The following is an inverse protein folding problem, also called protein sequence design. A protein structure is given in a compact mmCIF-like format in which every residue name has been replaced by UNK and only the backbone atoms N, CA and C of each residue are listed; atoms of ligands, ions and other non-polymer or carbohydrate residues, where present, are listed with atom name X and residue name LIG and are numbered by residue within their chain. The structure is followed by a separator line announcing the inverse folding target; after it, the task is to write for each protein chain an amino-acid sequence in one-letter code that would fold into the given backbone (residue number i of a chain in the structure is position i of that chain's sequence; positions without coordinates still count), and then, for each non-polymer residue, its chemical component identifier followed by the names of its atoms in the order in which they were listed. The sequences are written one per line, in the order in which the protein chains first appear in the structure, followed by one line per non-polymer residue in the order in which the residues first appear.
data_IF_623438442001
#
_entry.id   IF_623438442001
#
_cell.length_a   1.000
_cell.length_b   1.000
_cell.length_c   1.000
_cell.angle_alpha   90.00
_cell.angle_beta   90.00
_cell.angle_gamma   90.00
#
_symmetry.space_group_name_H-M   'P 1'
#
loop_
_entity.id
_entity.type
_entity.pdbx_description
1 polymer ?
#
# COMPACT_ATOMS: atom_id res chain seq x y z
N UNK A 1 13.04 -18.40 2.91
CA UNK A 1 12.18 -17.09 3.49
C UNK A 1 11.43 -16.82 2.89
N UNK A 2 9.95 -16.54 3.76
CA UNK A 2 8.23 -16.43 3.19
C UNK A 2 8.14 -15.39 2.43
N UNK A 3 7.44 -15.12 1.39
CA UNK A 3 6.92 -14.25 0.68
C UNK A 3 6.74 -12.85 1.67
N UNK A 4 6.79 -11.93 1.54
CA UNK A 4 6.76 -10.89 2.34
C UNK A 4 5.66 -9.10 1.66
N UNK A 5 4.63 -9.34 2.41
CA UNK A 5 3.18 -8.39 2.26
C UNK A 5 3.14 -7.58 3.08
N UNK A 6 2.94 -6.41 2.08
CA UNK A 6 3.15 -5.05 2.14
C UNK A 6 2.30 -4.34 1.52
N UNK A 7 0.84 -4.11 2.31
CA UNK A 7 -0.21 -3.37 2.07
C UNK A 7 0.39 -1.53 2.38
N UNK A 8 -0.63 -0.70 1.10
CA UNK A 8 -0.28 0.42 1.26
C UNK A 8 -1.85 0.53 1.92
N UNK A 9 -1.95 1.72 2.57
CA UNK A 9 -2.84 1.59 3.68
C UNK A 9 -3.20 3.63 4.02
N UNK A 10 -4.14 4.36 3.96
CA UNK A 10 -4.70 5.31 4.49
C UNK A 10 -5.65 5.55 5.14
N UNK A 11 -5.75 6.57 6.26
CA UNK A 11 -7.07 7.29 6.87
C UNK A 11 -8.08 7.61 6.09
N UNK A 12 -7.71 8.29 5.21
CA UNK A 12 -8.70 8.54 4.35
C UNK A 12 -8.30 8.25 2.47
N UNK A 13 -9.62 9.31 1.79
CA UNK A 13 -9.81 8.77 0.75
C UNK A 13 -8.91 10.06 0.10
N UNK A 14 -8.30 9.86 -1.28
CA UNK A 14 -7.49 10.42 -2.10
C UNK A 14 -6.40 11.20 -1.97
N UNK A 15 -5.82 10.07 -0.87
CA UNK A 15 -4.04 10.36 -0.29
C UNK A 15 -3.05 9.68 -1.82
N UNK A 16 -3.53 9.48 -2.46
CA UNK A 16 -2.58 8.35 -3.46
C UNK A 16 -1.70 7.18 -3.25
N UNK A 17 -2.85 6.35 -2.79
CA UNK A 17 -2.15 4.91 -2.22
C UNK A 17 -2.29 4.42 -3.63
N UNK A 18 -3.02 3.94 -4.62
CA UNK A 18 -3.14 3.46 -6.10
C UNK A 18 -1.83 3.52 -6.42
N UNK A 19 -2.06 5.02 -6.55
CA UNK A 19 -0.33 5.66 -7.02
C UNK A 19 1.20 5.51 -6.77
N UNK A 20 0.74 5.35 -5.03
CA UNK A 20 1.72 4.85 -4.48
C UNK A 20 2.07 3.45 -4.73
N UNK A 21 1.18 2.51 -4.51
CA UNK A 21 1.26 1.13 -4.74
C UNK A 21 2.26 0.92 -5.70
N UNK A 22 1.43 1.10 -6.99
CA UNK A 22 1.67 1.05 -8.35
C UNK A 22 3.19 0.96 -9.15
N UNK A 23 3.87 2.24 -8.71
CA UNK A 23 5.14 2.92 -8.58
C UNK A 23 6.20 1.97 -7.63
N UNK A 24 5.62 2.16 -6.57
CA UNK A 24 6.28 1.15 -5.76
C UNK A 24 6.65 -0.28 -6.04
N UNK A 25 5.80 -0.69 -6.42
CA UNK A 25 5.90 -1.69 -7.24
C UNK A 25 6.60 -2.33 -8.64
N UNK A 26 6.56 -1.22 -9.46
CA UNK A 26 6.84 -1.35 -10.76
C UNK A 26 8.64 -1.12 -9.93
N UNK A 27 8.70 0.13 -9.79
CA UNK A 27 10.30 0.34 -9.02
C UNK A 27 10.88 -0.78 -8.78
N UNK A 28 10.24 -1.67 -7.41
CA UNK A 28 11.09 -2.90 -6.30
C UNK A 28 11.08 -3.50 -7.59
N UNK A 29 10.36 -4.07 -8.75
CA UNK A 29 10.46 -5.06 -9.52
C UNK A 29 11.84 -4.11 -10.39
N UNK A 30 12.00 -3.26 -10.69
CA UNK A 30 13.47 -2.50 -11.29
C UNK A 30 14.44 -2.56 -10.89
N UNK A 31 14.40 -2.77 -9.45
CA UNK A 31 15.58 -3.76 -8.42
C UNK A 31 15.18 -4.81 -7.99
N UNK A 32 15.31 -5.65 -8.94
CA UNK A 32 15.30 -7.01 -9.47
C UNK A 32 14.17 -7.84 -8.69
N UNK A 33 13.39 -7.52 -7.88
CA UNK A 33 12.68 -8.02 -6.80
C UNK A 33 11.41 -8.45 -7.88
N UNK A 34 10.88 -9.93 -7.25
CA UNK A 34 9.89 -10.19 -7.64
C UNK A 34 8.62 -9.57 -7.30
N UNK A 35 7.31 -8.74 -7.78
CA UNK A 35 6.41 -8.00 -7.35
C UNK A 35 5.42 -8.44 -7.91
N UNK A 36 4.55 -9.08 -6.98
CA UNK A 36 3.11 -8.97 -7.04
C UNK A 36 2.22 -8.16 -6.33
N UNK A 37 1.69 -7.38 -7.42
CA UNK A 37 0.72 -6.31 -6.92
C UNK A 37 -0.69 -6.88 -6.88
N UNK A 38 -1.39 -7.11 -5.96
CA UNK A 38 -2.91 -7.33 -5.84
C UNK A 38 -3.58 -6.07 -5.96
N UNK A 39 -4.40 -5.49 -6.22
CA UNK A 39 -5.89 -4.71 -5.95
C UNK A 39 -7.35 -5.22 -5.30
N UNK A 40 -6.94 -5.07 -4.18
CA UNK A 40 -8.50 -5.28 -3.10
C UNK A 40 -9.11 -3.90 -2.88
N UNK A 41 -9.15 -2.86 -3.63
CA UNK A 41 -10.31 -2.16 -4.07
C UNK A 41 -11.07 -2.34 -4.98
N UNK A 42 -12.63 -2.52 -4.90
CA UNK A 42 -13.54 -2.80 -5.46
C UNK A 42 -13.43 -1.50 -6.83
N UNK A 43 -13.03 -0.64 -6.82
CA UNK A 43 -13.26 0.45 -7.53
C UNK A 43 -11.88 0.03 -8.79
N UNK A 44 -11.10 -0.79 -8.69
CA UNK A 44 -10.45 -1.49 -9.78
C UNK A 44 -9.40 -0.62 -10.23
N UNK A 45 -8.76 0.13 -9.27
CA UNK A 45 -8.09 1.31 -9.68
C UNK A 45 -6.49 1.11 -10.57
N UNK A 46 -6.21 0.31 -9.67
CA UNK A 46 -4.60 -0.36 -9.71
C UNK A 46 -4.63 -0.34 -11.34
N UNK A 47 -5.38 -1.39 -11.73
CA UNK A 47 -5.33 -1.57 -13.58
C UNK A 47 -4.81 -0.20 -13.96
N UNK A 48 -5.35 1.17 -14.03
CA UNK A 48 -5.22 1.83 -14.41
C UNK A 48 -3.49 2.72 -14.61
N UNK A 49 -3.28 2.21 -13.31
CA UNK A 49 -1.52 2.94 -13.23
C UNK A 49 -0.74 1.77 -13.64
N UNK A 50 -0.95 0.34 -13.64
CA UNK A 50 0.51 -1.13 -14.13
C UNK A 50 0.05 -1.73 -15.14
N UNK A 51 -1.48 -2.31 -15.52
CA UNK A 51 -1.60 -2.86 -16.48
C UNK A 51 -1.38 -2.82 -17.91
N UNK A 52 -0.68 -3.50 -18.47
CA UNK A 52 -0.23 -3.47 -19.96
C UNK A 52 -1.52 -2.93 -21.04
N UNK A 53 -2.89 -3.78 -20.40
CA UNK A 53 -4.17 -3.48 -20.98
C UNK A 53 -5.24 -3.28 -19.74
N UNK A 54 -5.49 -1.70 -19.60
CA UNK A 54 -6.52 -2.26 -18.44
C UNK A 54 -8.00 -2.53 -18.34
N UNK A 55 -7.97 -2.74 -19.92
CA UNK A 55 -9.66 -3.03 -20.68
C UNK A 55 -9.71 -4.61 -20.35
N UNK A 56 -8.55 -5.42 -19.90
CA UNK A 56 -8.11 -6.58 -19.76
C UNK A 56 -9.18 -7.44 -18.83
N UNK A 57 -8.66 -6.02 -17.66
CA UNK A 57 -9.01 -6.10 -16.41
C UNK A 57 -9.90 -6.42 -15.13
N UNK A 58 -11.12 -6.95 -16.74
CA UNK A 58 -12.75 -7.12 -16.13
C UNK A 58 -12.79 -8.72 -15.08
N UNK A 59 -12.08 -9.96 -15.65
CA UNK A 59 -11.54 -10.15 -14.45
C UNK A 59 -10.40 -10.14 -14.03
N UNK A 60 -10.92 -10.90 -12.46
CA UNK A 60 -9.68 -10.82 -11.11
C UNK A 60 -10.11 -11.19 -10.06
N UNK A 61 -9.57 -10.73 -9.17
CA UNK A 61 -9.36 -11.50 -7.53
C UNK A 61 -10.46 -12.42 -7.29
N UNK A 62 -12.01 -11.27 -7.88
CA UNK A 62 -13.42 -11.90 -7.33
C UNK A 62 -13.68 -13.11 -8.08
N UNK A 63 -13.33 -12.98 -9.05
CA UNK A 63 -13.75 -14.05 -9.78
C UNK A 63 -13.04 -15.56 -9.89
N UNK A 64 -11.86 -15.37 -9.57
CA UNK A 64 -10.78 -16.72 -8.66
C UNK A 64 -11.01 -16.75 -7.56
N UNK A 65 -12.00 -15.99 -6.95
CA UNK A 65 -12.45 -16.56 -5.43
C UNK A 65 -13.62 -16.89 -5.34
N UNK A 66 -14.30 -17.08 -6.46
CA UNK A 66 -15.60 -17.52 -6.67
C UNK A 66 -15.18 -18.95 -7.32
N UNK A 67 -14.20 -19.33 -7.94
CA UNK A 67 -13.93 -20.18 -8.74
C UNK A 67 -14.42 -19.98 -10.11
N UNK A 68 -14.66 -19.04 -10.42
CA UNK A 68 -15.40 -18.98 -11.63
C UNK A 68 -14.20 -18.91 -12.72
N UNK A 69 -12.52 -18.50 -12.53
CA UNK A 69 -11.45 -18.54 -13.37
C UNK A 69 -10.09 -18.87 -12.25
N UNK A 70 -8.89 -20.01 -12.88
CA UNK A 70 -8.08 -20.22 -12.16
C UNK A 70 -7.28 -18.88 -12.25
N UNK A 71 -6.99 -18.76 -10.36
CA UNK A 71 -5.88 -18.03 -10.17
C UNK A 71 -4.61 -17.59 -11.08
N UNK A 72 -4.02 -18.68 -12.09
CA UNK A 72 -2.89 -18.16 -12.81
C UNK A 72 -3.84 -17.61 -14.37
N UNK A 73 -4.95 -17.59 -14.25
CA UNK A 73 -5.92 -16.66 -15.23
C UNK A 73 -6.05 -15.36 -15.23
N UNK A 74 -6.47 -15.13 -14.01
CA UNK A 74 -6.43 -14.01 -13.06
C UNK A 74 -5.60 -12.91 -12.73
N UNK A 75 -4.27 -13.65 -12.30
CA UNK A 75 -3.09 -12.77 -12.46
C UNK A 75 -2.43 -12.39 -13.91
N UNK A 76 -1.60 -11.54 -14.21
CA UNK A 76 -1.48 -10.74 -15.37
C UNK A 76 -0.63 -10.34 -15.24
N UNK A 77 0.78 -10.33 -16.61
CA UNK A 77 2.00 -9.54 -16.85
C UNK A 77 1.14 -8.24 -16.82
N UNK A 78 2.61 -7.01 -16.28
CA UNK A 78 1.89 -5.81 -15.82
C UNK A 78 3.44 -4.95 -16.02
N UNK A 79 2.95 -4.06 -15.70
CA UNK A 79 4.64 -2.52 -16.58
C UNK A 79 5.53 -3.47 -15.80
N UNK A 80 6.65 -2.80 -16.08
CA UNK A 80 8.37 -3.05 -14.96
C UNK A 80 7.90 -4.60 -14.33
N UNK A 81 7.56 -5.56 -14.92
CA UNK A 81 7.63 -6.86 -14.51
C UNK A 81 7.44 -7.37 -13.35
N UNK A 82 6.28 -6.49 -13.09
CA UNK A 82 5.10 -6.71 -12.23
C UNK A 82 4.14 -7.67 -12.40
N UNK A 83 3.54 -8.78 -11.68
CA UNK A 83 2.60 -9.59 -11.87
C UNK A 83 1.30 -8.79 -11.45
N UNK A 84 0.23 -9.13 -11.95
CA UNK A 84 -0.97 -8.00 -11.23
C UNK A 84 -1.87 -9.15 -11.67
N UNK A 85 -2.49 -9.33 -9.72
CA UNK A 85 -3.98 -9.33 -9.36
C UNK A 85 -5.11 -7.85 -9.77
N UNK A 86 -5.28 -8.11 -10.62
CA UNK A 86 -6.33 -7.17 -10.18
C UNK A 86 -8.12 -7.37 -9.81
N UNK A 87 -8.29 -6.36 -9.15
CA UNK A 87 -9.90 -6.81 -8.46
C UNK A 87 -11.08 -7.62 -9.21
N UNK A 88 -10.84 -7.04 -10.75
CA UNK A 88 -12.17 -7.53 -11.45
C UNK A 88 -13.18 -6.51 -11.54
N UNK A 89 -14.01 -6.83 -12.80
CA UNK A 89 -15.45 -6.00 -12.82
C UNK A 89 -16.42 -6.90 -11.97
N UNK A 90 -17.19 -6.03 -11.08
CA UNK A 90 -18.30 -6.97 -10.70
C UNK A 90 -19.54 -6.11 -10.10
N UNK A 91 -20.69 -6.85 -10.15
CA UNK A 91 -21.67 -6.31 -9.70
C UNK A 91 -21.82 -6.05 -8.42
N UNK A 92 -22.72 -5.29 -7.74
CA UNK A 92 -23.11 -4.95 -6.38
C UNK A 92 -23.42 -6.69 -5.75
N UNK A 93 -24.27 -7.26 -5.86
CA UNK A 93 -24.67 -8.63 -5.38
C UNK A 93 -23.39 -9.52 -5.41
N UNK A 94 -22.67 -9.69 -6.36
CA UNK A 94 -21.13 -10.42 -6.10
C UNK A 94 -20.10 -9.77 -5.26
N UNK A 95 -20.35 -8.19 -5.42
CA UNK A 95 -19.15 -7.47 -4.39
C UNK A 95 -19.74 -7.79 -2.72
N UNK A 96 -21.08 -7.96 -2.60
CA UNK A 96 -21.82 -7.57 -1.13
C UNK A 96 -21.59 -9.42 -0.63
N UNK A 97 -21.52 -10.46 -1.54
CA UNK A 97 -21.46 -11.92 -1.34
C UNK A 97 -19.54 -12.42 -0.59
N UNK A 98 -18.92 -11.32 -1.58
CA UNK A 98 -17.71 -11.47 -1.61
C UNK A 98 -17.05 -10.58 -0.51
N UNK A 99 -17.76 -9.87 0.05
CA UNK A 99 -17.31 -8.80 1.31
C UNK A 99 -18.03 -9.90 2.71
N UNK A 100 -19.05 -10.41 2.61
CA UNK A 100 -19.70 -11.51 3.40
C UNK A 100 -19.05 -12.76 3.89
N UNK A 101 -18.00 -13.57 2.43
CA UNK A 101 -17.29 -14.60 2.96
C UNK A 101 -15.77 -13.98 3.11
N UNK A 102 -14.85 -12.63 3.16
CA UNK A 102 -14.25 -12.26 3.71
C UNK A 102 -14.01 -11.56 5.28
N UNK A 103 -15.84 -11.58 5.74
CA UNK A 103 -16.21 -11.13 7.45
C UNK A 103 -16.15 -12.24 8.13
N UNK A 104 -16.56 -13.42 7.24
CA UNK A 104 -16.72 -15.24 7.63
C UNK A 104 -15.52 -15.40 7.65
N UNK A 105 -14.37 -14.99 7.00
CA UNK A 105 -12.87 -16.03 6.97
C UNK A 105 -11.98 -15.07 7.24
N UNK A 106 -11.43 -14.71 8.30
CA UNK A 106 -10.59 -13.34 9.00
C UNK A 106 -9.60 -13.46 8.10
N UNK A 107 -8.59 -14.31 7.82
CA UNK A 107 -7.73 -15.08 7.19
C UNK A 107 -7.66 -15.32 5.94
N UNK A 108 -8.45 -15.05 5.29
CA UNK A 108 -8.79 -15.32 3.99
C UNK A 108 -7.65 -15.12 2.54
N UNK A 109 -7.26 -13.70 2.95
CA UNK A 109 -5.98 -13.13 1.85
C UNK A 109 -4.69 -13.90 2.33
N UNK A 110 -3.86 -13.89 3.36
CA UNK A 110 -3.52 -14.82 4.19
C UNK A 110 -3.27 -16.35 3.55
N UNK A 111 -4.51 -16.95 3.83
CA UNK A 111 -4.32 -18.79 3.26
C UNK A 111 -4.77 -18.57 1.95
N UNK A 112 -5.17 -17.57 0.87
CA UNK A 112 -5.21 -17.43 -0.59
C UNK A 112 -3.48 -17.43 -1.02
N UNK A 113 -3.03 -16.45 -0.11
CA UNK A 113 -1.28 -16.19 -0.82
C UNK A 113 -0.63 -17.06 -0.53
N UNK A 114 -1.03 -18.34 0.55
CA UNK A 114 -0.07 -19.38 1.09
C UNK A 114 -0.48 -20.57 -0.18
N UNK A 115 -1.45 -20.36 -0.69
CA UNK A 115 -1.69 -21.36 -1.52
C UNK A 115 -0.87 -21.51 -2.85
N UNK A 116 -0.93 -19.84 -3.26
CA UNK A 116 -0.10 -19.58 -4.50
C UNK A 116 1.29 -20.01 -4.72
N UNK A 117 1.92 -20.77 -3.26
CA UNK A 117 3.19 -21.19 -3.85
C UNK A 117 4.26 -20.13 -4.00
N UNK A 118 4.07 -19.17 -4.05
CA UNK A 118 4.81 -18.03 -4.47
C UNK A 118 6.44 -17.76 -4.60
N UNK A 119 7.02 -17.37 -5.02
CA UNK A 119 8.70 -17.74 -4.76
C UNK A 119 8.81 -17.25 -3.66
N UNK A 120 10.12 -17.85 -2.61
CA UNK A 120 10.83 -17.27 -1.52
C UNK A 120 10.96 -15.36 -2.17
N UNK A 121 10.86 -14.79 -0.88
CA UNK A 121 11.01 -13.50 -1.02
C UNK A 121 10.84 -12.64 -2.18
N UNK A 122 9.43 -13.15 -2.53
CA UNK A 122 8.58 -12.54 -3.58
C UNK A 122 8.00 -11.39 -2.85
N UNK A 123 8.14 -10.02 -3.28
CA UNK A 123 6.88 -9.07 -2.79
C UNK A 123 5.52 -9.36 -2.87
N UNK A 124 4.99 -8.84 -2.57
CA UNK A 124 3.18 -8.76 -2.49
C UNK A 124 3.05 -7.20 -1.97
N UNK A 125 2.71 -6.11 -2.52
CA UNK A 125 2.15 -5.12 -2.65
C UNK A 125 0.55 -5.16 -2.84
N UNK A 126 -0.25 -4.21 -1.82
CA UNK A 126 -1.64 -4.35 -1.85
C UNK A 126 -2.07 -2.97 -1.60
N UNK A 127 -2.78 -3.21 -2.91
CA UNK A 127 -3.25 -1.94 -2.95
C UNK A 127 -5.13 -1.70 -2.17
N UNK A 128 -5.20 -1.05 -1.15
CA UNK A 128 -6.35 -1.04 -0.64
C UNK A 128 -7.70 0.22 -0.70
N UNK A 129 -8.97 -0.29 -0.60
CA UNK A 129 -9.99 1.05 -0.26
C UNK A 129 -10.02 1.89 0.84
N UNK A 130 -10.23 3.34 0.79
CA UNK A 130 -10.33 4.08 2.30
C UNK A 130 -10.91 3.51 2.83
N UNK A 131 -10.56 3.81 4.20
CA UNK A 131 -11.16 3.43 5.77
C UNK A 131 -11.03 2.17 6.20
N UNK A 132 -12.03 1.80 7.10
CA UNK A 132 -12.14 0.85 7.88
C UNK A 132 -12.87 -0.45 7.54
N UNK A 133 -12.63 -0.75 6.10
CA UNK A 133 -13.31 -1.76 5.01
C UNK A 133 -12.74 -3.57 5.44
N UNK A 134 -13.59 -4.40 5.12
CA UNK A 134 -13.40 -5.59 5.16
C UNK A 134 -11.81 -5.94 4.52
N UNK A 135 -11.63 -5.31 3.15
CA UNK A 135 -10.43 -5.61 2.65
C UNK A 135 -9.27 -4.83 3.31
N UNK A 136 -9.24 -3.71 4.11
CA UNK A 136 -8.31 -3.22 4.59
C UNK A 136 -7.75 -4.61 5.84
N UNK A 137 -8.74 -4.65 6.59
CA UNK A 137 -8.71 -6.17 7.65
C UNK A 137 -8.06 -7.07 7.38
N UNK A 138 -8.53 -7.70 6.05
CA UNK A 138 -7.62 -8.73 5.28
C UNK A 138 -6.12 -7.96 4.86
N UNK A 139 -5.78 -7.25 4.45
CA UNK A 139 -4.61 -6.88 4.18
C UNK A 139 -3.62 -6.66 5.42
N UNK A 140 -4.40 -5.74 6.27
CA UNK A 140 -3.76 -5.44 7.85
C UNK A 140 -3.19 -7.75 8.11
N UNK A 141 -4.22 -8.47 8.32
CA UNK A 141 -3.82 -9.42 8.77
C UNK A 141 -2.65 -10.74 7.92
N UNK A 142 -2.83 -10.08 6.76
CA UNK A 142 -1.67 -10.59 6.22
C UNK A 142 -0.19 -9.70 6.04
N UNK A 143 -0.53 -8.86 6.13
CA UNK A 143 1.27 -7.49 6.78
C UNK A 143 1.96 -8.21 7.01
N UNK A 144 3.18 -8.05 6.67
CA UNK A 144 4.44 -8.29 7.11
C UNK A 144 5.48 -6.42 7.80
N UNK A 145 4.59 -5.46 6.84
CA UNK A 145 5.22 -4.29 6.67
C UNK A 145 3.86 -3.45 6.36
N UNK A 146 3.34 -2.25 7.06
CA UNK A 146 2.58 -1.86 6.95
C UNK A 146 2.74 -0.21 5.89
N UNK A 147 2.97 0.44 4.73
CA UNK A 147 3.13 1.50 4.26
C UNK A 147 1.94 2.42 4.30
N UNK A 148 2.24 3.13 5.08
CA UNK A 148 1.03 4.62 5.76
C UNK A 148 1.30 5.50 4.59
N UNK A 149 0.42 5.82 3.37
CA UNK A 149 0.24 7.25 2.67
C UNK A 149 -0.89 7.92 3.45
N UNK A 150 -0.05 9.53 3.34
CA UNK A 150 -0.70 10.62 4.27
C UNK A 150 -0.20 11.92 3.52
N UNK A 151 -0.99 12.67 3.25
CA UNK A 151 -1.00 14.22 2.57
C UNK A 151 -0.28 15.43 3.68
N UNK A 152 0.36 16.73 3.69
CA UNK A 152 0.95 16.83 4.59
C UNK A 152 -0.21 18.23 4.29
N UNK A 153 -1.61 17.56 4.89
CA UNK A 153 -2.68 18.68 5.37
C UNK A 153 -3.01 18.09 6.83
N UNK A 154 -3.91 19.39 6.95
CA UNK A 154 -4.31 19.33 8.42
C UNK A 154 -5.18 17.79 8.71
N UNK A 155 -6.11 17.82 7.39
CA UNK A 155 -6.60 16.44 7.52
C UNK A 155 -6.77 14.96 8.04
N UNK A 156 -5.50 14.60 7.06
CA UNK A 156 -4.36 13.63 7.35
C UNK A 156 -4.11 13.74 8.67
N UNK A 157 -3.15 14.57 8.99
CA UNK A 157 -2.65 14.72 10.56
C UNK A 157 -4.05 14.64 11.01
N UNK A 158 -4.68 15.07 11.20
CA UNK A 158 -6.04 14.64 12.17
C UNK A 158 -5.94 13.48 12.53
N UNK A 159 -6.50 12.46 11.21
CA UNK A 159 -7.30 10.87 11.19
C UNK A 159 -6.38 9.88 11.14
N UNK A 160 -4.49 10.94 11.01
CA UNK A 160 -3.35 9.86 11.10
C UNK A 160 -3.88 8.22 12.48
N UNK A 161 -3.78 8.63 13.86
CA UNK A 161 -4.27 8.31 14.52
C UNK A 161 -5.14 6.96 14.60
N UNK A 162 -6.09 7.22 13.58
CA UNK A 162 -7.16 5.67 13.04
C UNK A 162 -6.55 5.15 12.68
N UNK A 163 -6.31 5.34 11.51
CA UNK A 163 -5.03 4.29 10.54
C UNK A 163 -3.96 3.46 11.77
N UNK A 164 -3.45 4.29 12.11
CA UNK A 164 -2.49 3.66 13.54
C UNK A 164 -3.43 2.40 14.63
N UNK A 165 -4.50 3.10 15.11
CA UNK A 165 -5.23 1.96 15.70
C UNK A 165 -5.38 0.39 14.84
N UNK A 166 -6.20 0.87 13.81
CA UNK A 166 -5.76 -0.27 13.01
C UNK A 166 -4.80 -1.21 12.64
N UNK A 167 -3.65 -0.95 12.98
CA UNK A 167 -2.71 -1.40 12.64
C UNK A 167 -2.02 -2.08 13.92
N UNK A 168 -2.31 -0.97 14.86
CA UNK A 168 -2.17 -1.63 16.45
C UNK A 168 -3.23 -2.96 16.45
N UNK A 169 -4.39 -3.24 16.15
CA UNK A 169 -5.45 -3.99 16.50
C UNK A 169 -5.18 -5.10 15.53
N UNK A 170 -4.52 -5.27 14.24
CA UNK A 170 -4.83 -6.31 13.68
C UNK A 170 -3.23 -7.15 13.38
N UNK A 171 -2.27 -6.03 13.64
CA UNK A 171 -0.90 -6.63 13.24
C UNK A 171 -0.02 -6.63 14.54
N UNK A 172 0.06 -5.81 15.52
CA UNK A 172 1.47 -5.11 16.66
C UNK A 172 1.15 -6.44 17.17
N UNK A 173 0.35 -7.60 17.54
CA UNK A 173 0.34 -8.89 18.62
C UNK A 173 1.14 -9.83 18.24
N UNK A 174 1.18 -9.85 16.47
CA UNK A 174 1.83 -11.11 15.75
C UNK A 174 2.97 -10.63 15.85
N UNK A 175 3.85 -11.82 16.32
CA UNK A 175 5.43 -11.40 16.28
C UNK A 175 6.29 -11.46 14.53
N UNK A 176 5.11 -11.98 13.66
CA UNK A 176 6.12 -11.77 12.55
C UNK A 176 5.71 -10.51 11.70
N UNK A 177 4.91 -9.54 12.45
CA UNK A 177 5.00 -7.67 11.90
C UNK A 177 5.94 -7.62 12.07
N UNK A 178 6.79 -7.09 11.37
CA UNK A 178 7.98 -5.73 10.68
C UNK A 178 8.11 -4.29 11.25
N UNK A 179 6.57 -3.99 11.34
CA UNK A 179 6.36 -2.81 11.67
C UNK A 179 5.33 -1.70 10.72
N UNK A 180 5.62 -0.24 10.78
CA UNK A 180 4.97 0.17 9.91
C UNK A 180 6.22 1.35 9.35
N UNK A 181 5.62 1.63 8.10
CA UNK A 181 6.76 2.89 7.49
C UNK A 181 5.91 3.70 7.04
N UNK A 182 6.09 4.70 6.69
CA UNK A 182 5.36 6.18 6.23
C UNK A 182 5.97 6.80 5.06
N UNK A 183 5.00 7.21 4.01
CA UNK A 183 5.29 7.99 2.74
C UNK A 183 4.42 9.25 3.22
N UNK A 184 4.75 10.78 3.05
CA UNK A 184 3.74 11.82 2.58
C UNK A 184 3.95 12.16 1.32
N UNK A 185 2.57 12.43 0.54
CA UNK A 185 2.52 11.74 -0.87
C UNK A 185 2.07 13.84 -1.37
N UNK A 186 1.91 14.32 -2.00
CA UNK A 186 1.50 15.28 -3.01
C UNK A 186 2.19 16.28 -2.17
N UNK A 187 3.35 16.19 -1.48
CA UNK A 187 4.01 17.97 -1.04
C UNK A 187 4.00 18.74 -2.22
N UNK A 188 3.52 19.76 -2.05
CA UNK A 188 3.53 21.40 -2.58
C UNK A 188 4.12 22.31 -1.70
N UNK A 189 5.65 22.50 -2.24
CA UNK A 189 6.53 23.48 -1.30
C UNK A 189 6.15 24.99 -1.30
N UNK A 190 5.47 24.96 -2.38
CA UNK A 190 4.88 26.57 -3.07
C UNK A 190 3.38 26.84 -2.11
N UNK A 191 3.22 25.95 -1.19
CA UNK A 191 2.12 25.88 -0.54
C UNK A 191 2.55 25.95 1.20
N UNK A 192 2.48 27.39 1.85
CA UNK A 192 2.74 27.62 2.77
C UNK A 192 2.41 26.71 4.31
N UNK A 193 0.96 26.26 4.29
CA UNK A 193 0.48 25.06 4.98
C UNK A 193 1.20 23.82 4.85
N UNK A 194 1.35 23.19 3.36
CA UNK A 194 1.76 21.92 3.23
C UNK A 194 3.35 22.29 3.73
N UNK A 195 3.69 23.18 3.75
CA UNK A 195 5.41 23.09 4.45
C UNK A 195 5.57 23.08 6.33
N UNK A 196 4.31 23.96 6.65
CA UNK A 196 4.35 23.99 8.09
C UNK A 196 3.74 22.31 8.26
N UNK A 197 3.04 21.48 7.91
CA UNK A 197 2.17 20.71 7.92
C UNK A 197 3.57 19.40 7.97
N UNK A 198 3.98 19.41 6.93
CA UNK A 198 5.32 18.32 6.30
C UNK A 198 6.34 19.01 7.72
N UNK A 199 6.79 19.78 8.05
CA UNK A 199 8.13 19.88 9.03
C UNK A 199 7.07 19.32 10.52
N UNK A 200 5.77 19.49 10.67
CA UNK A 200 5.59 18.79 11.89
C UNK A 200 5.45 17.10 11.65
N UNK A 201 4.89 16.71 10.33
CA UNK A 201 4.70 15.03 9.76
C UNK A 201 6.20 14.43 10.11
N UNK A 202 7.21 15.22 9.33
CA UNK A 202 8.54 14.89 9.30
C UNK A 202 9.12 14.38 10.66
N UNK A 203 8.92 15.10 11.90
CA UNK A 203 9.57 15.33 13.16
C UNK A 203 8.83 14.43 13.52
N UNK A 204 7.06 13.88 13.34
CA UNK A 204 6.35 12.80 13.98
C UNK A 204 6.93 11.28 13.61
N UNK A 205 6.97 11.08 12.17
CA UNK A 205 7.28 10.15 11.75
C UNK A 205 8.24 9.60 11.16
N UNK A 206 9.79 10.15 11.82
CA UNK A 206 10.95 9.69 12.53
C UNK A 206 11.18 8.66 13.36
N UNK A 207 11.86 7.43 13.12
CA UNK A 207 12.77 7.36 12.30
C UNK A 207 11.84 6.49 11.23
N UNK A 208 10.01 5.96 10.89
CA UNK A 208 9.89 5.26 10.09
C UNK A 208 9.34 6.10 8.55
N UNK A 209 9.77 7.08 8.62
CA UNK A 209 9.56 7.89 7.52
C UNK A 209 10.19 7.58 6.10
N UNK A 210 9.61 6.58 5.31
CA UNK A 210 10.51 6.48 4.05
C UNK A 210 10.62 7.56 3.16
N UNK A 211 9.98 8.38 3.19
CA UNK A 211 10.10 10.03 1.85
C UNK A 211 9.14 10.53 2.11
N UNK A 212 8.98 11.93 1.17
CA UNK A 212 8.23 12.42 0.66
C UNK A 212 7.97 12.25 -1.18
N UNK A 213 7.10 12.56 -1.73
CA UNK A 213 6.60 12.63 -2.94
C UNK A 213 5.79 13.70 -2.80
N UNK A 214 6.82 14.73 -4.10
CA UNK A 214 6.07 15.66 -4.20
C UNK A 214 5.12 16.05 -5.20
N UNK A 215 4.20 16.80 -5.27
CA UNK A 215 3.33 17.14 -5.81
C UNK A 215 3.85 17.42 -7.66
N UNK A 216 3.91 16.49 -8.57
CA UNK A 216 4.52 16.32 -9.93
C UNK A 216 3.04 16.24 -10.89
N UNK A 217 3.14 16.77 -11.92
CA UNK A 217 2.38 16.87 -12.91
C UNK A 217 2.24 15.50 -13.48
N UNK A 218 3.62 15.31 -13.75
CA UNK A 218 3.67 13.81 -14.24
C UNK A 218 3.28 12.56 -14.06
N UNK A 219 2.74 12.55 -12.64
CA UNK A 219 2.06 11.77 -12.15
C UNK A 219 0.60 11.52 -12.65
N UNK A 220 0.12 12.49 -12.54
CA UNK A 220 -1.45 12.92 -13.51
C UNK A 220 -1.59 11.79 -14.85
N UNK A 221 0.00 12.84 -15.62
CA UNK A 221 -0.25 12.51 -16.84
C UNK A 221 0.32 10.99 -16.91
N UNK A 222 1.35 10.01 -16.37
CA UNK A 222 1.41 8.54 -16.44
C UNK A 222 0.04 8.16 -16.46
N UNK A 223 -0.62 8.21 -15.01
CA UNK A 223 -1.69 8.05 -15.04
C UNK A 223 -2.88 8.13 -16.09
N UNK A 224 -2.84 9.47 -16.89
CA UNK A 224 -3.62 9.73 -18.06
C UNK A 224 -3.00 8.77 -19.57
N UNK A 225 -2.03 8.39 -19.20
CA UNK A 225 -0.92 7.53 -20.30
C UNK A 225 -0.92 5.78 -19.94
N UNK A 226 -2.14 5.48 -18.47
CA UNK A 226 -2.07 3.98 -18.34
C UNK A 226 -0.21 3.64 -18.03
N UNK A 227 0.59 3.73 -17.83
CA UNK A 227 1.61 3.54 -17.37
C UNK A 227 2.20 4.56 -16.27
N UNK A 228 3.19 3.69 -15.51
CA UNK A 228 3.87 3.94 -14.08
C UNK A 228 4.80 5.13 -14.15
N UNK A 229 5.27 6.08 -13.43
CA UNK A 229 5.63 7.46 -13.70
C UNK A 229 7.64 7.12 -13.67
N UNK A 230 8.09 5.97 -13.60
CA UNK A 230 9.09 5.75 -13.87
C UNK A 230 9.49 5.49 -15.48
N UNK A 231 8.08 5.04 -15.89
CA UNK A 231 8.28 4.61 -17.30
C UNK A 231 7.94 5.81 -18.36
N UNK A 232 6.63 6.52 -17.61
CA UNK A 232 6.13 7.95 -18.58
C UNK A 232 7.13 8.96 -18.69
N UNK A 233 7.54 9.71 -17.16
CA UNK A 233 8.76 10.63 -17.20
C UNK A 233 9.86 9.94 -15.81
N UNK A 234 11.06 9.22 -16.33
CA UNK A 234 11.97 8.56 -15.50
C UNK A 234 12.74 9.86 -14.71
N UNK A 235 12.81 11.04 -15.55
CA UNK A 235 13.62 12.35 -15.21
C UNK A 235 12.89 13.33 -14.01
N UNK A 236 11.83 12.90 -13.77
CA UNK A 236 10.69 13.84 -13.15
C UNK A 236 11.46 13.33 -11.71
N UNK A 237 10.67 14.91 -10.92
CA UNK A 237 11.17 14.89 -9.67
C UNK A 237 9.98 13.40 -8.59
N UNK A 238 8.60 13.36 -9.11
CA UNK A 238 8.14 11.96 -8.66
C UNK A 238 8.66 10.39 -8.62
N UNK A 239 9.30 10.36 -10.29
CA UNK A 239 10.22 9.68 -10.57
C UNK A 239 11.54 9.30 -9.25
N UNK A 240 11.88 9.83 -8.90
CA UNK A 240 13.31 9.97 -7.84
C UNK A 240 12.79 10.17 -6.63
N UNK A 241 11.85 10.68 -6.29
CA UNK A 241 10.87 10.51 -4.86
C UNK A 241 10.64 8.89 -4.59
N UNK A 242 9.97 8.28 -5.77
CA UNK A 242 9.52 6.79 -5.40
C UNK A 242 11.11 6.26 -5.47
N UNK A 243 12.00 6.22 -6.08
CA UNK A 243 13.15 5.59 -6.48
C UNK A 243 13.66 5.81 -4.70
N UNK A 244 13.84 6.97 -4.25
CA UNK A 244 14.05 7.18 -2.85
C UNK A 244 13.16 5.91 -1.89
N UNK A 245 11.74 6.64 -1.94
CA UNK A 245 11.25 5.48 -1.01
C UNK A 245 11.30 3.98 -1.10
N UNK A 246 11.08 3.78 -2.39
CA UNK A 246 11.59 2.25 -2.95
C UNK A 246 12.70 1.83 -2.13
N UNK A 247 13.58 2.04 -2.19
CA UNK A 247 15.38 2.35 -1.98
C UNK A 247 15.10 1.76 -0.12
N UNK A 248 14.60 2.69 0.36
CA UNK A 248 14.51 2.96 1.81
C UNK A 248 13.66 1.91 2.35
N UNK A 249 12.49 1.56 1.77
CA UNK A 249 11.64 0.68 1.86
C UNK A 249 12.47 -0.75 1.86
N UNK A 250 12.97 -1.25 0.84
CA UNK A 250 14.14 -2.19 0.36
C UNK A 250 15.15 -2.80 1.49
N UNK A 251 15.48 -1.47 2.01
CA UNK A 251 16.70 -1.28 3.23
C UNK A 251 15.49 -1.93 4.89
N UNK A 252 14.33 -1.04 4.72
CA UNK A 252 13.90 -1.79 5.92
C UNK A 252 13.38 -3.33 6.30
N UNK A 253 12.70 -3.65 4.63
CA UNK A 253 12.47 -5.27 4.66
C UNK A 253 13.92 -6.15 5.06
N UNK A 254 14.89 -5.80 4.58
CA UNK A 254 15.97 -6.15 4.67
C UNK A 254 16.39 -6.70 6.30
N UNK A 255 16.53 -5.42 7.05
CA UNK A 255 16.65 -5.02 8.37
C UNK A 255 15.83 -6.42 9.30
N UNK A 256 16.50 -6.64 10.23
CA UNK A 256 16.05 -7.82 11.47
C UNK A 256 14.70 -7.14 12.01
N UNK A 257 13.88 -7.99 12.03
CA UNK A 257 12.00 -7.64 12.53
C UNK A 257 13.21 -6.74 14.60
N UNK A 258 12.44 -5.50 14.54
CA UNK A 258 12.92 -5.18 15.98
C UNK A 258 12.26 -6.00 17.10
N UNK A 259 13.41 -5.98 18.05
CA UNK A 259 12.40 -6.61 19.51
C UNK A 259 11.36 -6.00 20.15
N UNK A 260 10.77 -7.22 20.28
CA UNK A 260 9.44 -6.22 21.31
C UNK A 260 9.52 -5.18 22.59
N UNK A 261 10.74 -5.30 23.25
CA UNK A 261 11.09 -4.38 23.98
C UNK A 261 11.50 -3.09 23.80
N UNK A 262 11.34 -2.74 22.78
CA UNK A 262 11.61 -1.19 22.53
C UNK A 262 10.11 -0.34 22.25
N UNK A 263 8.99 -1.06 22.52
CA UNK A 263 7.70 -0.12 22.10
C UNK A 263 7.03 0.60 23.66
N UNK A 264 8.18 0.84 24.55
CA UNK A 264 7.94 1.53 25.89
C UNK A 264 8.71 2.75 25.95
N UNK A 265 8.01 3.77 24.96
CA UNK A 265 8.32 4.83 25.94
C UNK A 265 7.39 5.76 24.89
N UNK A 266 6.09 6.03 25.36
CA UNK A 266 5.33 7.14 25.18
C UNK A 266 5.44 8.31 26.16
N UNK A 267 5.90 9.12 26.05
CA UNK A 267 6.28 10.42 26.69
C UNK A 267 4.95 11.23 27.27
N UNK A 268 3.83 10.99 27.52
CA UNK A 268 2.96 11.63 27.84
C UNK A 268 1.94 11.48 29.28
N UNK A 269 2.98 11.55 30.16
CA UNK A 269 2.09 12.15 31.12
C UNK A 269 2.97 12.81 32.26
N UNK A 270 2.47 13.89 33.28
CA UNK A 270 3.04 14.95 33.81
C UNK A 270 2.62 16.11 32.47
N UNK A 271 2.41 17.40 33.16
CA UNK A 271 1.25 17.85 34.43
C UNK A 271 0.54 19.02 34.27
N UNK A 272 -0.36 19.18 34.91
CA UNK A 272 -1.07 20.73 35.41
C UNK A 272 -2.25 20.50 35.81
N UNK A 273 -2.05 19.96 37.63
CA UNK A 273 -2.73 20.36 38.36
C UNK A 273 -2.59 21.49 39.25
N UNK A 274 -3.38 22.61 38.66
CA UNK A 274 -3.79 23.93 40.12
C UNK A 274 -4.57 24.34 38.77
#
# INVERSE_FOLDING_TARGET
MTMVVVPVISSKGGVGKTTVAANLATTLAARGRQVLAIDLDPQNALRFHLANDPRGCEEGLVAAASGQLPWTQAMRPAHGGVVLLPFGTVDDERQIGFEHDLSCHPGWLADTLARFGLPPDMLVVVDTPPGPTVYLQQALRAADLCVIAVLADAGSFATLPIVERMVDKYCRSRADYRGSAYVINQVDPGQRLNHDVLAVLRARLQPELLGVLHLDASVSEALASALPVQRYAPLSQAAEDVSVIADRLLARLAAPAPSPTSAHASPLRQETTR
#
